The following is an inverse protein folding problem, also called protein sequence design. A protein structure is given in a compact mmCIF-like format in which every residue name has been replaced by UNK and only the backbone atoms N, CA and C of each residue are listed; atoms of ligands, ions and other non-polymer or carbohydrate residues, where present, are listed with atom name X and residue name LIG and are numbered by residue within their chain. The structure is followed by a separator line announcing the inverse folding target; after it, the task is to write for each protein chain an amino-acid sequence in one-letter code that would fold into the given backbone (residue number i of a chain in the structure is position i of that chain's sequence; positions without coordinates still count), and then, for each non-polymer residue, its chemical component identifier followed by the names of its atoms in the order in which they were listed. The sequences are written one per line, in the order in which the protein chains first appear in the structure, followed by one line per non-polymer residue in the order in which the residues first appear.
data_IF_696124416042
#
_entry.id   IF_696124416042
#
_cell.length_a   1.000
_cell.length_b   1.000
_cell.length_c   1.000
_cell.angle_alpha   90.00
_cell.angle_beta   90.00
_cell.angle_gamma   90.00
#
_symmetry.space_group_name_H-M   'P 1'
#
loop_
_entity.id
_entity.type
_entity.pdbx_description
1 polymer ?
#
# COMPACT_ATOMS: atom_id res chain seq x y z
N UNK A 1 42.77 -56.06 34.65
CA UNK A 1 43.21 -57.50 33.77
C UNK A 1 41.76 -57.32 33.10
N UNK A 2 41.53 -56.82 31.88
CA UNK A 2 40.63 -57.87 30.90
C UNK A 2 40.15 -56.40 29.61
N UNK A 3 41.23 -56.14 28.53
CA UNK A 3 40.97 -54.94 27.74
C UNK A 3 39.99 -55.68 27.02
N UNK A 4 39.18 -55.19 26.73
CA UNK A 4 37.98 -55.63 25.53
C UNK A 4 38.08 -54.30 24.12
N UNK A 5 38.80 -54.94 22.86
CA UNK A 5 39.33 -54.06 21.81
C UNK A 5 38.13 -54.19 21.30
N UNK A 6 37.12 -52.84 20.98
CA UNK A 6 36.40 -53.04 20.22
C UNK A 6 36.83 -52.51 18.73
N UNK A 7 36.45 -53.58 16.91
CA UNK A 7 37.43 -52.86 15.81
C UNK A 7 35.98 -51.34 15.66
N UNK A 8 37.06 -50.48 15.54
CA UNK A 8 36.36 -49.43 14.31
C UNK A 8 36.55 -49.69 12.96
N UNK A 9 35.42 -50.30 12.50
CA UNK A 9 35.41 -49.99 10.86
C UNK A 9 35.14 -48.65 10.20
N UNK A 10 36.33 -48.45 9.57
CA UNK A 10 36.57 -46.98 9.07
C UNK A 10 35.66 -47.57 7.37
N UNK A 11 34.52 -47.15 7.03
CA UNK A 11 33.72 -47.07 5.96
C UNK A 11 34.38 -45.62 5.27
N UNK A 12 35.07 -46.25 4.31
CA UNK A 12 35.60 -45.20 3.14
C UNK A 12 34.46 -45.46 2.42
N UNK A 13 33.23 -43.85 2.24
CA UNK A 13 32.24 -43.71 1.26
C UNK A 13 33.21 -42.83 0.22
N UNK A 14 33.01 -43.42 -0.96
CA UNK A 14 33.52 -42.33 -1.93
C UNK A 14 32.34 -41.46 -2.45
N UNK A 15 32.72 -40.67 -2.43
CA UNK A 15 31.91 -39.28 -3.04
C UNK A 15 31.42 -39.35 -4.69
N UNK A 16 31.03 -40.18 -5.03
CA UNK A 16 30.97 -40.26 -6.70
C UNK A 16 29.76 -38.48 -7.03
N UNK A 17 30.62 -37.91 -7.76
CA UNK A 17 29.87 -36.56 -8.38
C UNK A 17 28.85 -37.15 -9.20
N UNK A 18 27.16 -37.22 -8.48
CA UNK A 18 26.24 -37.16 -8.86
C UNK A 18 25.53 -36.02 -9.55
N UNK A 19 26.32 -35.50 -11.15
CA UNK A 19 25.28 -34.44 -11.49
C UNK A 19 23.85 -35.02 -11.47
N UNK A 20 23.29 -33.81 -10.68
CA UNK A 20 21.43 -34.06 -10.93
C UNK A 20 21.24 -34.28 -12.08
N UNK A 21 20.03 -34.75 -12.73
CA UNK A 21 19.83 -34.34 -14.00
C UNK A 21 19.18 -33.63 -13.93
N UNK A 22 20.12 -32.30 -14.89
CA UNK A 22 18.95 -31.25 -15.41
C UNK A 22 17.95 -31.95 -16.59
N UNK A 23 16.45 -31.45 -15.27
CA UNK A 23 15.64 -31.83 -15.90
C UNK A 23 15.46 -31.07 -17.42
N UNK A 24 15.22 -31.67 -18.81
CA UNK A 24 14.99 -30.73 -19.94
C UNK A 24 14.52 -29.72 -19.97
N UNK A 25 14.99 -28.46 -19.90
CA UNK A 25 14.17 -27.12 -20.36
C UNK A 25 13.56 -27.51 -21.26
N UNK A 26 12.24 -27.67 -20.95
CA UNK A 26 11.46 -27.74 -21.89
C UNK A 26 11.07 -26.66 -22.76
N UNK A 27 11.72 -26.14 -24.18
CA UNK A 27 11.69 -25.51 -24.66
C UNK A 27 10.20 -24.61 -24.60
N UNK A 28 9.86 -23.35 -24.52
CA UNK A 28 7.95 -23.10 -24.69
C UNK A 28 8.10 -23.75 -25.64
N UNK A 29 7.14 -24.22 -26.17
CA UNK A 29 6.80 -24.39 -27.21
C UNK A 29 5.64 -23.21 -28.26
N UNK A 30 5.56 -23.48 -29.33
CA UNK A 30 5.10 -22.45 -29.75
C UNK A 30 3.35 -22.00 -29.40
N UNK A 31 2.87 -22.75 -28.58
CA UNK A 31 1.74 -22.37 -27.90
C UNK A 31 2.21 -21.64 -26.81
N UNK A 32 3.00 -21.91 -25.86
CA UNK A 32 3.12 -21.04 -24.78
C UNK A 32 4.03 -19.61 -25.17
N UNK A 33 4.62 -19.71 -26.39
CA UNK A 33 4.92 -17.88 -26.72
C UNK A 33 3.07 -17.21 -27.46
N UNK A 34 2.60 -17.78 -27.89
CA UNK A 34 1.24 -17.48 -28.47
C UNK A 34 0.24 -16.91 -26.80
N UNK A 35 0.26 -17.91 -26.06
CA UNK A 35 -0.39 -17.44 -24.26
C UNK A 35 0.28 -16.39 -23.86
N UNK A 36 1.56 -16.40 -23.84
CA UNK A 36 2.34 -15.00 -23.57
C UNK A 36 2.17 -14.25 -24.39
N UNK A 37 1.70 -13.58 -25.33
CA UNK A 37 1.43 -12.72 -26.11
C UNK A 37 0.22 -12.52 -26.27
N UNK A 38 -0.73 -13.69 -25.60
CA UNK A 38 -2.33 -13.04 -25.38
C UNK A 38 -2.47 -12.72 -24.33
N UNK A 39 -1.19 -12.63 -23.23
CA UNK A 39 -1.60 -12.36 -21.99
C UNK A 39 -1.05 -10.63 -21.82
N UNK A 40 0.16 -10.58 -22.31
CA UNK A 40 0.35 -9.08 -22.64
C UNK A 40 -0.42 -8.18 -23.22
N UNK A 41 -0.97 -8.37 -24.49
CA UNK A 41 -2.13 -7.62 -24.70
C UNK A 41 -3.54 -7.29 -23.93
N UNK A 42 -4.01 -8.43 -23.30
CA UNK A 42 -4.58 -8.13 -22.12
C UNK A 42 -4.35 -7.59 -21.19
N UNK A 43 -2.85 -7.67 -20.65
CA UNK A 43 -2.68 -6.85 -19.89
C UNK A 43 -2.41 -5.27 -20.17
N UNK A 44 -1.78 -5.09 -21.11
CA UNK A 44 -2.35 -3.56 -21.65
C UNK A 44 -3.70 -3.26 -21.49
N UNK A 45 -4.53 -3.77 -22.31
CA UNK A 45 -6.05 -3.48 -22.27
C UNK A 45 -6.69 -3.35 -20.89
N UNK A 46 -6.40 -4.02 -19.99
CA UNK A 46 -6.78 -4.13 -18.64
C UNK A 46 -6.40 -2.82 -17.73
N UNK A 47 -5.14 -2.94 -17.85
CA UNK A 47 -4.11 -1.42 -17.12
C UNK A 47 -5.13 -0.09 -17.69
N UNK A 48 -5.59 0.10 -19.28
CA UNK A 48 -5.64 0.93 -19.87
C UNK A 48 -7.15 1.30 -19.07
N UNK A 49 -8.07 0.24 -18.96
CA UNK A 49 -9.17 0.49 -18.62
C UNK A 49 -9.23 0.74 -17.26
N UNK A 50 -8.33 0.60 -16.20
CA UNK A 50 -8.20 0.39 -15.05
C UNK A 50 -7.77 1.97 -14.64
N UNK A 51 -6.70 2.71 -15.82
CA UNK A 51 -5.89 3.77 -15.56
C UNK A 51 -7.29 5.05 -15.92
N UNK A 52 -8.08 4.26 -16.80
CA UNK A 52 -9.63 5.16 -17.07
C UNK A 52 -10.63 5.36 -16.15
N UNK A 53 -10.99 4.18 -15.45
CA UNK A 53 -11.51 4.08 -14.06
C UNK A 53 -11.52 5.06 -12.98
N UNK A 54 -9.73 4.77 -12.67
CA UNK A 54 -9.13 5.78 -11.75
C UNK A 54 -8.06 6.09 -12.21
N UNK A 55 -7.73 7.40 -12.19
CA UNK A 55 -6.46 8.69 -12.53
C UNK A 55 -5.58 8.38 -11.25
N UNK A 56 -5.71 7.62 -10.51
CA UNK A 56 -4.39 7.33 -9.59
C UNK A 56 -3.75 6.24 -10.01
N UNK A 57 -4.24 5.16 -10.91
CA UNK A 57 -3.98 3.79 -11.08
C UNK A 57 -3.26 4.56 -12.68
N UNK A 58 -3.73 5.34 -13.30
CA UNK A 58 -2.67 6.31 -14.71
C UNK A 58 -1.43 6.67 -14.10
N UNK A 59 -1.54 7.33 -13.21
CA UNK A 59 -0.28 7.75 -12.40
C UNK A 59 0.24 6.87 -11.97
N UNK A 60 -0.02 6.11 -10.98
CA UNK A 60 0.96 5.05 -10.68
C UNK A 60 1.77 3.77 -11.92
N UNK A 61 1.01 3.48 -12.32
CA UNK A 61 1.37 2.66 -13.83
C UNK A 61 1.95 3.83 -14.72
N UNK A 62 1.87 4.96 -14.70
CA UNK A 62 2.04 6.14 -15.89
C UNK A 62 1.82 5.47 -17.10
N UNK A 63 0.36 5.21 -17.04
CA UNK A 63 0.00 4.88 -18.37
C UNK A 63 -1.09 6.25 -18.75
N UNK A 64 -1.33 6.65 -19.63
CA UNK A 64 -2.04 7.69 -20.30
C UNK A 64 -3.11 6.56 -21.08
N UNK A 65 -4.65 6.78 -20.87
CA UNK A 65 -5.55 6.27 -21.53
C UNK A 65 -5.91 6.96 -22.37
N UNK A 66 -6.26 6.24 -23.74
CA UNK A 66 -6.78 7.03 -24.95
C UNK A 66 -7.81 7.76 -24.83
N UNK A 67 -8.57 8.82 -25.70
CA UNK A 67 -10.12 9.24 -25.93
C UNK A 67 -10.90 8.20 -25.88
N UNK A 68 -10.88 6.77 -26.67
CA UNK A 68 -11.57 5.81 -26.55
C UNK A 68 -11.61 4.79 -25.45
N UNK A 69 -10.19 4.63 -24.70
CA UNK A 69 -10.57 3.63 -23.30
C UNK A 69 -11.53 4.41 -22.37
N UNK A 70 -11.63 5.89 -22.68
CA UNK A 70 -12.11 6.88 -21.55
C UNK A 70 -13.72 7.55 -22.17
N UNK A 71 -13.95 6.82 -23.42
CA UNK A 71 -15.16 7.20 -24.18
C UNK A 71 -16.20 5.57 -23.15
N UNK A 72 -15.03 4.40 -23.87
CA UNK A 72 -15.96 2.99 -24.00
C UNK A 72 -15.88 3.35 -22.16
N UNK A 73 -15.49 3.51 -21.24
CA UNK A 73 -15.46 3.01 -19.50
C UNK A 73 -16.79 4.24 -19.33
N UNK A 74 -16.63 5.22 -19.79
CA UNK A 74 -17.70 6.76 -19.27
C UNK A 74 -18.87 5.66 -20.12
N UNK A 75 -18.87 5.12 -21.31
CA UNK A 75 -20.25 4.92 -21.98
C UNK A 75 -20.70 3.68 -21.27
N UNK A 76 -20.14 2.87 -20.88
CA UNK A 76 -20.99 1.75 -19.93
C UNK A 76 -21.89 2.22 -18.74
N UNK A 77 -20.88 3.26 -18.39
CA UNK A 77 -21.82 4.11 -17.23
C UNK A 77 -22.93 4.60 -17.30
N UNK A 78 -23.07 5.50 -18.47
CA UNK A 78 -23.73 6.31 -19.10
C UNK A 78 -25.29 4.99 -19.51
N UNK A 79 -25.09 3.93 -20.30
CA UNK A 79 -25.67 3.01 -20.67
C UNK A 79 -26.27 2.63 -19.58
N UNK A 80 -25.90 2.24 -18.17
CA UNK A 80 -26.61 1.60 -16.88
C UNK A 80 -27.41 2.80 -16.16
N UNK A 81 -27.84 3.65 -16.41
CA UNK A 81 -27.96 5.11 -15.75
C UNK A 81 -27.84 5.30 -14.97
N UNK A 82 -26.45 5.48 -14.28
CA UNK A 82 -25.90 5.48 -13.05
C UNK A 82 -26.36 6.99 -12.35
N UNK A 83 -26.65 7.50 -12.11
CA UNK A 83 -27.20 8.81 -11.20
C UNK A 83 -26.09 9.13 -10.36
N UNK A 84 -25.37 9.12 -10.27
CA UNK A 84 -23.96 9.28 -9.22
C UNK A 84 -22.86 9.34 -10.07
N UNK A 85 -22.80 8.97 -11.55
CA UNK A 85 -21.97 9.50 -12.25
C UNK A 85 -21.74 10.64 -12.57
N UNK A 86 -20.24 11.17 -12.71
CA UNK A 86 -19.33 12.15 -12.93
C UNK A 86 -18.39 12.49 -13.76
N UNK A 87 -18.52 12.78 -14.79
CA UNK A 87 -16.90 12.96 -15.62
C UNK A 87 -16.40 14.06 -15.46
N UNK A 88 -14.89 14.08 -14.94
CA UNK A 88 -13.99 15.25 -15.19
C UNK A 88 -12.86 15.33 -15.93
N UNK A 89 -12.69 16.41 -16.51
CA UNK A 89 -11.82 16.07 -17.67
C UNK A 89 -12.07 14.56 -18.51
N UNK A 90 -13.20 14.09 -19.04
CA UNK A 90 -12.80 12.61 -19.69
C UNK A 90 -12.41 11.60 -18.72
N UNK A 91 -12.45 11.48 -17.52
CA UNK A 91 -12.67 10.67 -16.54
C UNK A 91 -13.52 10.39 -15.42
N UNK A 92 -13.87 9.42 -15.00
CA UNK A 92 -14.67 8.70 -13.80
C UNK A 92 -14.35 9.58 -12.80
N UNK A 93 -15.19 10.39 -11.90
CA UNK A 93 -13.97 11.11 -10.64
C UNK A 93 -14.44 9.77 -9.34
N UNK A 94 -13.58 10.20 -8.21
CA UNK A 94 -13.27 9.10 -6.91
C UNK A 94 -14.60 8.98 -6.54
N UNK A 95 -15.62 9.86 -6.63
CA UNK A 95 -17.00 9.31 -6.03
C UNK A 95 -17.57 9.07 -6.75
N UNK A 96 -17.66 8.39 -8.22
CA UNK A 96 -18.78 8.03 -8.52
C UNK A 96 -18.65 6.18 -8.36
N UNK A 97 -19.49 6.01 -7.30
CA UNK A 97 -18.81 4.65 -6.96
C UNK A 97 -18.99 3.39 -7.78
N UNK A 98 -20.49 3.53 -8.43
CA UNK A 98 -21.00 2.42 -8.59
C UNK A 98 -20.44 2.45 -10.26
N UNK A 99 -20.42 3.04 -11.17
CA UNK A 99 -19.17 3.16 -12.24
C UNK A 99 -18.03 2.83 -12.33
N UNK A 100 -16.98 3.25 -10.69
CA UNK A 100 -15.86 2.48 -10.85
C UNK A 100 -16.17 0.83 -10.05
N UNK A 101 -17.41 0.33 -9.92
CA UNK A 101 -17.75 -0.60 -9.18
C UNK A 101 -17.77 -1.36 -10.78
N UNK A 102 -18.60 -0.81 -11.59
CA UNK A 102 -18.70 -1.75 -12.84
C UNK A 102 -17.13 -1.84 -14.27
N UNK A 103 -16.80 -0.75 -13.53
CA UNK A 103 -15.93 -0.90 -14.33
C UNK A 103 -14.53 -2.20 -14.03
N UNK A 104 -14.44 -2.00 -12.32
CA UNK A 104 -13.10 -2.88 -11.85
C UNK A 104 -13.93 -4.90 -12.20
N UNK A 105 -15.22 -4.77 -12.04
CA UNK A 105 -16.11 -6.51 -12.47
C UNK A 105 -15.85 -6.41 -13.95
N UNK A 106 -16.06 -5.49 -14.97
CA UNK A 106 -15.75 -5.81 -16.48
C UNK A 106 -13.91 -6.18 -16.71
N UNK A 107 -12.90 -5.79 -15.84
CA UNK A 107 -11.64 -5.60 -15.91
C UNK A 107 -11.49 -7.24 -15.21
N UNK A 108 -12.02 -7.96 -13.74
CA UNK A 108 -12.08 -8.93 -13.49
C UNK A 108 -12.45 -10.22 -14.45
N UNK A 109 -13.89 -10.20 -15.16
CA UNK A 109 -14.13 -10.54 -16.19
C UNK A 109 -13.58 -11.09 -17.39
N UNK A 110 -12.37 -9.72 -17.75
CA UNK A 110 -11.46 -9.64 -18.71
C UNK A 110 -10.51 -10.77 -18.72
N UNK A 111 -9.84 -10.44 -16.88
CA UNK A 111 -8.72 -11.78 -16.74
C UNK A 111 -9.39 -12.98 -16.44
N UNK A 112 -10.62 -13.29 -16.22
CA UNK A 112 -11.19 -14.61 -15.75
C UNK A 112 -11.04 -15.21 -17.13
N UNK A 113 -11.64 -14.76 -18.42
CA UNK A 113 -11.17 -15.03 -19.68
C UNK A 113 -10.09 -15.37 -20.44
N UNK A 114 -9.01 -14.94 -19.28
CA UNK A 114 -7.28 -15.46 -19.79
C UNK A 114 -7.05 -16.72 -19.79
N UNK A 115 -5.57 -17.01 -20.58
CA UNK A 115 -4.90 -18.37 -20.59
C UNK A 115 -4.82 -18.46 -18.86
N UNK A 116 -5.40 -19.89 -18.47
CA UNK A 116 -4.99 -19.93 -17.44
C UNK A 116 -3.88 -20.90 -16.88
N UNK A 117 -3.11 -21.51 -17.96
CA UNK A 117 -1.89 -22.34 -18.03
C UNK A 117 -0.97 -21.56 -18.82
N UNK A 118 0.22 -20.70 -18.16
CA UNK A 118 1.10 -19.63 -18.46
C UNK A 118 2.45 -20.14 -17.93
N UNK A 119 3.63 -20.39 -18.26
CA UNK A 119 4.97 -21.09 -18.26
C UNK A 119 5.10 -20.10 -16.77
N UNK A 120 6.07 -20.79 -15.94
CA UNK A 120 6.52 -20.23 -14.65
C UNK A 120 7.85 -18.93 -15.34
N UNK A 121 8.63 -19.63 -16.48
CA UNK A 121 9.90 -18.52 -17.10
C UNK A 121 9.44 -19.17 -18.66
N UNK A 122 10.12 -18.03 -19.10
CA UNK A 122 9.55 -17.69 -20.22
C UNK A 122 11.32 -17.41 -21.10
N UNK A 123 11.94 -18.09 -22.12
CA UNK A 123 13.15 -17.40 -22.61
C UNK A 123 12.90 -15.82 -23.28
N UNK A 124 14.03 -15.14 -22.87
CA UNK A 124 13.75 -13.42 -23.16
C UNK A 124 12.96 -12.64 -22.51
N UNK A 125 12.06 -13.12 -21.43
CA UNK A 125 11.19 -12.26 -20.41
C UNK A 125 12.10 -12.58 -19.12
N UNK A 126 12.32 -11.00 -18.81
CA UNK A 126 12.48 -10.93 -17.17
C UNK A 126 11.71 -10.90 -16.00
N UNK A 127 10.41 -11.38 -16.61
CA UNK A 127 9.09 -11.05 -15.93
C UNK A 127 8.82 -12.87 -16.26
N UNK A 128 7.81 -13.35 -15.00
CA UNK A 128 7.75 -14.89 -14.76
C UNK A 128 5.75 -14.62 -15.15
N UNK A 129 5.78 -14.85 -16.14
CA UNK A 129 4.06 -14.59 -16.80
C UNK A 129 2.80 -14.88 -16.06
N UNK A 130 2.94 -16.25 -15.81
CA UNK A 130 1.91 -16.66 -14.09
C UNK A 130 1.58 -15.72 -13.32
N UNK A 131 3.18 -15.04 -12.93
CA UNK A 131 3.27 -13.97 -12.02
C UNK A 131 2.49 -13.10 -12.12
N UNK A 132 2.91 -12.72 -13.25
CA UNK A 132 2.35 -11.23 -13.73
C UNK A 132 0.78 -11.40 -14.03
N UNK A 133 0.22 -12.61 -13.99
CA UNK A 133 -0.90 -12.35 -14.65
C UNK A 133 -1.66 -12.66 -12.74
N UNK A 134 -0.78 -13.29 -11.68
CA UNK A 134 -1.47 -13.03 -10.70
C UNK A 134 -1.53 -11.80 -9.73
N UNK A 135 -0.25 -11.07 -9.80
CA UNK A 135 -0.21 -9.87 -9.44
C UNK A 135 -1.55 -8.66 -10.47
N UNK A 136 -1.80 -8.97 -11.29
CA UNK A 136 -2.65 -8.41 -12.82
C UNK A 136 -3.92 -8.30 -11.41
N UNK A 137 -4.09 -9.47 -11.60
CA UNK A 137 -5.81 -9.84 -10.89
C UNK A 137 -6.00 -9.25 -9.65
N UNK A 138 -4.64 -9.46 -8.58
CA UNK A 138 -4.84 -9.31 -7.17
C UNK A 138 -4.89 -7.44 -7.31
N UNK A 139 -4.44 -6.76 -8.43
CA UNK A 139 -4.69 -5.69 -8.20
C UNK A 139 -5.84 -5.15 -8.79
N UNK A 140 -6.57 -5.30 -9.28
CA UNK A 140 -8.08 -5.54 -9.77
C UNK A 140 -9.36 -5.74 -8.33
N UNK A 141 -8.45 -6.92 -7.56
CA UNK A 141 -9.06 -6.95 -6.15
C UNK A 141 -8.85 -6.09 -5.28
N UNK A 142 -7.73 -5.59 -5.27
CA UNK A 142 -7.24 -4.53 -4.20
C UNK A 142 -7.76 -3.60 -4.39
N UNK A 143 -7.85 -3.00 -5.71
CA UNK A 143 -9.11 -1.42 -6.09
C UNK A 143 -10.13 -2.07 -5.86
N UNK A 144 -10.81 -3.21 -5.93
CA UNK A 144 -12.24 -3.24 -5.40
C UNK A 144 -12.54 -3.22 -3.66
N UNK A 145 -11.22 -3.40 -3.10
CA UNK A 145 -11.22 -3.55 -1.63
C UNK A 145 -10.97 -2.16 -1.21
N UNK A 146 -10.54 -1.40 -2.42
CA UNK A 146 -10.48 0.47 -1.94
C UNK A 146 -11.77 0.59 -2.12
N UNK A 147 -12.39 0.43 -3.50
CA UNK A 147 -13.81 1.42 -3.66
C UNK A 147 -14.51 0.96 -2.76
N UNK A 148 -14.61 0.03 -1.91
CA UNK A 148 -15.66 -0.73 -0.56
C UNK A 148 -15.26 0.29 0.39
N UNK A 149 -14.24 0.71 0.83
CA UNK A 149 -13.53 1.78 1.70
C UNK A 149 -13.87 2.76 1.51
N UNK A 150 -13.85 3.23 0.13
CA UNK A 150 -14.05 5.10 -0.40
C UNK A 150 -15.63 4.99 -0.34
N UNK A 151 -16.86 4.16 -0.22
CA UNK A 151 -17.79 4.52 -0.19
C UNK A 151 -18.48 4.37 1.38
N UNK A 152 -17.43 4.32 2.36
CA UNK A 152 -17.66 4.78 3.60
C UNK A 152 -17.61 5.79 3.68
N UNK A 153 -18.25 6.55 3.49
CA UNK A 153 -18.86 8.10 4.33
C UNK A 153 -19.45 8.10 5.79
N UNK A 154 -18.74 8.84 6.36
CA UNK A 154 -17.92 9.77 6.43
C UNK A 154 -16.36 9.73 6.49
N UNK A 155 -16.21 8.56 6.91
CA UNK A 155 -14.76 7.77 7.50
C UNK A 155 -13.78 7.68 6.27
N UNK A 156 -14.26 7.31 4.91
CA UNK A 156 -13.20 7.81 3.78
C UNK A 156 -13.19 8.56 3.14
N UNK A 157 -13.85 10.07 3.70
CA UNK A 157 -13.71 11.60 3.11
C UNK A 157 -12.48 11.98 2.88
N UNK A 158 -11.68 11.67 3.85
CA UNK A 158 -10.04 12.40 3.89
C UNK A 158 -9.40 11.53 2.64
N UNK A 159 -9.66 10.39 2.50
CA UNK A 159 -9.26 9.53 1.44
C UNK A 159 -9.48 10.22 -0.06
N UNK A 160 -10.72 10.03 0.01
CA UNK A 160 -11.39 10.45 -1.40
C UNK A 160 -10.95 12.24 -1.78
N UNK A 161 -11.00 13.31 -0.94
CA UNK A 161 -10.21 14.52 -1.21
C UNK A 161 -8.74 14.11 -1.22
N UNK A 162 -7.97 13.65 -0.97
CA UNK A 162 -6.57 13.44 -1.38
C UNK A 162 -6.98 12.84 -2.74
N UNK A 163 -7.54 11.97 -2.95
CA UNK A 163 -8.10 11.33 -4.68
C UNK A 163 -7.88 12.47 -5.59
N UNK A 164 -8.98 13.32 -5.49
CA UNK A 164 -8.80 14.55 -5.94
C UNK A 164 -7.79 15.76 -6.32
N UNK A 165 -6.87 15.63 -4.86
CA UNK A 165 -5.60 16.61 -5.18
C UNK A 165 -4.55 15.68 -5.81
N UNK A 166 -4.53 14.39 -5.77
CA UNK A 166 -3.45 13.91 -6.48
C UNK A 166 -3.73 13.32 -8.15
N UNK A 167 -5.12 13.79 -8.17
CA UNK A 167 -5.41 13.90 -9.81
C UNK A 167 -5.57 14.96 -9.64
N UNK A 168 -5.36 16.83 -9.49
CA UNK A 168 -5.77 17.83 -9.65
C UNK A 168 -5.16 18.14 -10.98
N UNK A 169 -5.75 18.60 -12.00
CA UNK A 169 -4.78 19.36 -13.12
C UNK A 169 -5.17 20.63 -13.37
N UNK A 170 -5.23 21.41 -13.50
CA UNK A 170 -5.62 23.03 -13.19
C UNK A 170 -6.45 23.07 -14.47
N UNK A 171 -7.55 23.60 -14.51
CA UNK A 171 -8.74 23.78 -16.26
C UNK A 171 -7.92 24.95 -16.77
N UNK A 172 -7.91 24.96 -18.05
CA UNK A 172 -7.63 25.93 -19.19
C UNK A 172 -8.50 26.16 -19.49
N UNK A 173 -8.94 27.57 -19.35
CA UNK A 173 -9.87 28.48 -19.59
C UNK A 173 -11.07 28.20 -18.65
N UNK A 174 -11.97 29.21 -18.95
CA UNK A 174 -12.98 30.17 -18.40
C UNK A 174 -14.18 28.77 -18.04
N UNK A 175 -14.85 28.13 -18.74
CA UNK A 175 -15.82 27.55 -18.67
C UNK A 175 -15.97 26.02 -18.26
N UNK A 176 -14.62 25.37 -18.90
CA UNK A 176 -14.13 24.18 -17.89
C UNK A 176 -14.04 24.19 -16.33
N UNK A 177 -13.49 25.75 -15.94
CA UNK A 177 -13.47 25.93 -14.68
C UNK A 177 -14.99 26.05 -14.10
N UNK A 178 -15.92 26.64 -14.26
CA UNK A 178 -16.77 27.07 -13.73
C UNK A 178 -17.82 25.36 -13.77
N UNK A 179 -17.47 24.35 -14.57
CA UNK A 179 -18.00 23.29 -14.57
C UNK A 179 -17.35 22.45 -13.64
N UNK A 180 -15.70 22.78 -13.25
CA UNK A 180 -15.36 21.84 -12.26
C UNK A 180 -15.23 22.51 -10.52
N UNK A 181 -15.60 23.73 -10.60
CA UNK A 181 -16.42 24.46 -9.43
C UNK A 181 -17.61 24.05 -8.85
N UNK A 182 -18.21 23.98 -9.66
CA UNK A 182 -19.61 23.08 -9.54
C UNK A 182 -19.52 21.79 -8.84
N UNK A 183 -18.79 20.74 -9.48
CA UNK A 183 -18.68 19.45 -9.49
C UNK A 183 -18.04 19.15 -7.98
N UNK A 184 -17.15 20.24 -7.61
CA UNK A 184 -16.49 20.06 -6.47
C UNK A 184 -17.35 20.57 -5.22
N UNK A 185 -17.61 21.71 -5.53
CA UNK A 185 -19.03 22.30 -4.28
C UNK A 185 -20.18 20.85 -3.71
N UNK A 186 -20.47 20.77 -5.01
CA UNK A 186 -21.33 19.24 -5.12
C UNK A 186 -21.03 18.08 -4.04
N UNK A 187 -19.40 17.51 -4.30
CA UNK A 187 -18.73 16.14 -3.90
C UNK A 187 -18.40 16.66 -2.31
N UNK A 188 -18.25 18.51 -2.05
CA UNK A 188 -17.98 18.63 -0.94
C UNK A 188 -19.11 18.61 -0.07
N UNK A 189 -20.20 19.25 -0.83
CA UNK A 189 -21.39 18.92 0.09
C UNK A 189 -21.90 17.79 0.53
N UNK A 190 -21.80 16.42 -0.28
CA UNK A 190 -22.50 15.62 -0.23
C UNK A 190 -21.19 14.46 0.76
N UNK A 191 -19.45 15.53 1.08
CA UNK A 191 -18.91 14.64 2.56
C UNK A 191 -19.75 15.19 3.70
N UNK A 192 -20.13 16.75 3.87
CA UNK A 192 -20.76 17.31 4.48
C UNK A 192 -22.16 17.08 5.37
N UNK A 193 -22.82 16.69 4.10
CA UNK A 193 -24.22 15.86 4.34
C UNK A 193 -23.96 14.32 5.30
N UNK A 194 -22.79 13.57 5.28
CA UNK A 194 -22.73 12.27 5.48
C UNK A 194 -22.01 12.87 6.90
N UNK A 195 -21.06 13.81 7.38
CA UNK A 195 -20.63 13.90 8.64
C UNK A 195 -21.98 14.85 9.22
N UNK A 196 -23.09 15.23 9.26
CA UNK A 196 -24.07 15.35 9.92
C UNK A 196 -24.48 14.49 10.69
N UNK A 197 -24.39 13.35 9.41
CA UNK A 197 -25.01 11.99 10.36
C UNK A 197 -24.27 11.41 11.57
N UNK A 198 -22.92 11.07 10.98
CA UNK A 198 -22.09 10.30 11.92
C UNK A 198 -20.48 11.20 12.21
N UNK A 199 -20.54 11.30 13.40
CA UNK A 199 -19.21 11.90 14.05
C UNK A 199 -18.24 11.27 13.47
N UNK A 200 -16.91 11.85 13.22
CA UNK A 200 -15.47 11.06 13.07
C UNK A 200 -14.88 11.10 14.35
N UNK A 201 -14.00 10.38 14.88
CA UNK A 201 -12.72 10.80 15.88
C UNK A 201 -12.18 11.64 15.66
N UNK A 202 -11.32 11.91 16.45
CA UNK A 202 -10.14 13.04 16.52
C UNK A 202 -8.96 13.29 15.36
N UNK A 203 -9.01 11.98 15.32
CA UNK A 203 -7.79 11.59 14.26
C UNK A 203 -8.33 11.92 12.62
N UNK A 204 -9.81 11.18 12.79
CA UNK A 204 -10.19 10.92 11.26
C UNK A 204 -10.46 12.02 10.91
N UNK A 205 -11.19 13.51 11.67
CA UNK A 205 -11.09 14.73 11.87
C UNK A 205 -10.47 15.66 10.89
N UNK A 206 -8.78 15.48 11.85
CA UNK A 206 -7.84 15.86 11.54
C UNK A 206 -7.62 15.46 10.02
N UNK A 207 -7.26 14.11 10.22
CA UNK A 207 -7.04 13.64 8.53
C UNK A 207 -7.96 14.20 7.36
N UNK A 208 -9.08 14.79 7.83
CA UNK A 208 -9.95 15.19 6.45
C UNK A 208 -9.53 16.72 6.56
N UNK A 209 -8.96 17.29 7.32
CA UNK A 209 -8.82 18.80 7.59
C UNK A 209 -7.41 18.84 6.76
N UNK A 210 -6.55 18.45 7.26
CA UNK A 210 -5.10 18.05 6.17
C UNK A 210 -5.53 17.33 4.93
N UNK A 211 -6.33 16.87 4.60
CA UNK A 211 -6.60 16.72 3.25
C UNK A 211 -7.52 18.02 2.14
N UNK A 212 -8.41 18.70 3.12
CA UNK A 212 -8.93 20.10 3.23
C UNK A 212 -8.14 21.24 2.80
N UNK A 213 -6.96 21.08 3.18
CA UNK A 213 -6.03 21.82 3.61
C UNK A 213 -5.81 22.25 2.02
N UNK A 214 -5.17 21.18 2.05
CA UNK A 214 -3.90 20.31 0.41
C UNK A 214 -5.00 20.85 -0.86
N UNK A 215 -6.85 20.48 -0.48
CA UNK A 215 -7.63 20.59 -1.36
C UNK A 215 -7.71 22.25 -1.52
N UNK A 216 -7.58 22.83 -0.31
CA UNK A 216 -7.78 24.65 -0.52
C UNK A 216 -6.52 24.85 -1.46
N UNK A 217 -5.64 24.58 -1.51
CA UNK A 217 -4.33 24.97 -1.99
C UNK A 217 -4.14 24.88 -3.50
N UNK A 218 -4.86 23.52 -4.35
CA UNK A 218 -5.28 23.58 -5.13
C UNK A 218 -6.12 24.49 -6.09
N UNK A 219 -7.05 24.89 -4.91
CA UNK A 219 -8.27 25.43 -5.81
C UNK A 219 -7.73 27.07 -5.49
N UNK A 220 -6.79 27.18 -5.19
CA UNK A 220 -6.71 28.95 -4.53
C UNK A 220 -6.84 30.27 -5.77
N UNK A 221 -6.73 29.18 -7.41
CA UNK A 221 -7.12 30.22 -7.97
C UNK A 221 -8.55 30.77 -8.85
N UNK A 222 -8.35 31.55 -9.35
CA UNK A 222 -9.59 32.53 -9.36
C UNK A 222 -11.02 31.55 -10.01
N UNK A 223 -12.08 31.25 -9.80
CA UNK A 223 -12.86 30.80 -10.60
C UNK A 223 -13.78 30.12 -9.32
N UNK A 224 -13.36 29.42 -8.35
CA UNK A 224 -13.93 28.11 -7.63
C UNK A 224 -14.71 28.42 -6.57
N UNK A 225 -15.37 29.87 -6.72
CA UNK A 225 -16.16 30.30 -5.54
C UNK A 225 -17.10 29.60 -4.63
N UNK A 226 -17.15 28.25 -5.86
CA UNK A 226 -18.84 27.39 -4.95
C UNK A 226 -18.20 26.53 -4.28
N UNK A 227 -17.02 26.35 -4.75
CA UNK A 227 -16.03 25.11 -4.07
C UNK A 227 -15.57 25.71 -2.65
N UNK A 228 -15.16 26.59 -2.61
CA UNK A 228 -14.55 27.03 -1.29
C UNK A 228 -15.28 27.75 -0.47
N UNK A 229 -16.94 28.09 -0.68
CA UNK A 229 -18.06 27.87 0.13
C UNK A 229 -18.47 27.12 0.92
N UNK A 230 -18.40 25.85 0.10
CA UNK A 230 -19.10 24.30 0.67
C UNK A 230 -17.99 24.02 1.71
N UNK A 231 -16.10 24.18 1.04
CA UNK A 231 -15.10 23.72 1.66
C UNK A 231 -15.41 24.15 3.00
N UNK A 232 -15.45 26.31 3.20
CA UNK A 232 -15.83 26.78 4.73
C UNK A 232 -16.74 25.80 5.61
N UNK A 233 -17.65 25.36 5.01
CA UNK A 233 -18.96 25.07 5.37
C UNK A 233 -18.86 23.45 5.85
N UNK A 234 -18.36 22.87 5.78
CA UNK A 234 -17.42 21.35 5.83
C UNK A 234 -16.82 21.56 6.97
N UNK A 235 -15.41 22.91 6.75
CA UNK A 235 -14.95 22.91 7.91
C UNK A 235 -15.67 23.38 8.89
N UNK A 236 -16.60 24.07 9.06
CA UNK A 236 -17.46 24.53 10.11
C UNK A 236 -18.21 23.61 10.90
N UNK A 237 -18.70 22.47 9.83
CA UNK A 237 -19.26 20.78 10.57
C UNK A 237 -18.29 20.10 10.99
N UNK A 238 -17.07 20.14 10.88
CA UNK A 238 -15.97 19.27 11.32
C UNK A 238 -15.52 20.20 13.05
N UNK A 239 -14.98 21.49 12.92
CA UNK A 239 -15.50 22.19 14.00
C UNK A 239 -16.33 21.76 15.70
N UNK A 240 -17.48 22.06 15.04
CA UNK A 240 -18.58 21.70 15.54
C UNK A 240 -18.99 20.17 16.39
N UNK A 241 -17.92 19.31 15.23
CA UNK A 241 -18.17 17.76 15.84
C UNK A 241 -17.03 17.87 16.87
N UNK A 242 -15.56 18.63 16.88
CA UNK A 242 -14.56 18.42 18.09
C UNK A 242 -14.89 18.82 19.47
N UNK A 243 -16.02 19.01 19.27
CA UNK A 243 -16.70 19.20 21.07
C UNK A 243 -17.29 18.00 21.28
N UNK A 244 -17.01 16.76 20.55
CA UNK A 244 -17.93 16.09 21.51
C UNK A 244 -16.57 14.92 21.80
N UNK A 245 -17.12 13.75 23.09
CA UNK A 245 -15.99 13.62 23.72
C UNK A 245 -15.51 12.03 22.97
N UNK A 246 -14.26 11.79 23.05
CA UNK A 246 -13.72 10.88 22.00
C UNK A 246 -14.78 9.52 22.02
N UNK A 247 -14.82 9.41 21.20
CA UNK A 247 -15.32 7.39 21.23
C UNK A 247 -14.78 6.68 21.96
N UNK A 248 -15.32 5.44 22.72
CA UNK A 248 -14.65 5.17 23.15
C UNK A 248 -13.97 3.52 22.04
N UNK A 249 -12.80 2.60 23.05
CA UNK A 249 -12.77 1.64 21.63
C UNK A 249 -13.58 1.16 21.17
N UNK A 250 -13.62 0.68 19.87
CA UNK A 250 -14.63 0.09 19.10
C UNK A 250 -13.61 -0.92 18.48
N UNK A 251 -14.34 -1.96 17.58
CA UNK A 251 -13.58 -2.97 16.98
C UNK A 251 -13.44 -2.78 15.52
N UNK A 252 -12.73 -2.76 14.65
CA UNK A 252 -13.08 -2.21 13.12
C UNK A 252 -12.56 -3.27 12.51
N UNK A 253 -11.99 -4.47 13.33
CA UNK A 253 -10.86 -5.90 12.65
C UNK A 253 -11.70 -6.54 11.29
N UNK A 254 -12.67 -6.68 11.60
CA UNK A 254 -13.58 -7.34 10.46
C UNK A 254 -13.07 -6.64 9.13
N UNK A 255 -13.15 -5.58 9.15
CA UNK A 255 -13.05 -4.37 8.29
C UNK A 255 -11.35 -4.22 7.71
N UNK A 256 -10.88 -3.88 8.66
CA UNK A 256 -9.02 -4.42 8.46
C UNK A 256 -8.27 -5.32 7.88
N UNK A 257 -8.87 -6.97 8.62
CA UNK A 257 -8.92 -8.06 7.91
C UNK A 257 -9.02 -8.12 6.57
N UNK A 258 -10.30 -7.62 6.18
CA UNK A 258 -10.37 -7.53 4.89
C UNK A 258 -9.48 -6.93 3.88
N UNK A 259 -9.05 -5.84 4.30
CA UNK A 259 -8.47 -4.46 3.45
C UNK A 259 -6.87 -5.45 3.63
N UNK A 260 -6.61 -5.78 4.92
CA UNK A 260 -5.26 -6.77 5.00
C UNK A 260 -5.39 -7.88 4.14
N UNK A 261 -5.84 -8.81 3.87
CA UNK A 261 -5.95 -9.76 3.23
C UNK A 261 -5.83 -9.16 1.50
N UNK A 262 -6.78 -7.72 1.35
CA UNK A 262 -6.29 -7.53 -0.36
C UNK A 262 -5.38 -7.15 -0.69
N UNK A 263 -4.56 -6.16 0.11
CA UNK A 263 -3.48 -5.20 -0.18
C UNK A 263 -2.47 -6.07 0.34
N UNK A 264 -2.30 -7.11 1.50
CA UNK A 264 -0.88 -7.31 1.90
C UNK A 264 -1.10 -8.86 1.72
N UNK A 265 -2.15 -9.60 1.04
CA UNK A 265 -1.98 -10.76 1.47
C UNK A 265 -1.83 -11.80 2.41
N UNK A 266 -2.32 -10.88 3.99
CA UNK A 266 -2.13 -11.31 5.30
C UNK A 266 -3.74 -11.89 5.00
N UNK A 267 -3.59 -12.79 5.82
CA UNK A 267 -4.94 -14.04 6.79
C UNK A 267 -4.90 -14.31 7.79
N UNK A 268 -3.89 -14.44 8.58
CA UNK A 268 -3.72 -14.47 9.92
C UNK A 268 -4.83 -14.05 11.26
N UNK A 269 -5.16 -14.80 12.12
CA UNK A 269 -5.84 -13.94 13.38
C UNK A 269 -5.42 -13.03 13.68
N UNK A 270 -6.11 -11.79 14.51
CA UNK A 270 -5.41 -10.84 15.84
C UNK A 270 -4.48 -10.92 16.46
N UNK A 271 -4.59 -12.69 16.93
CA UNK A 271 -3.95 -13.03 18.24
C UNK A 271 -3.07 -13.70 17.40
N UNK A 272 -2.93 -14.41 16.30
CA UNK A 272 -1.43 -14.20 15.59
C UNK A 272 -0.28 -13.36 15.35
N UNK A 273 -1.34 -12.22 14.75
CA UNK A 273 -0.65 -10.85 14.04
C UNK A 273 0.23 -10.39 15.51
N UNK A 274 -0.33 -10.38 16.64
CA UNK A 274 0.14 -9.90 18.24
C UNK A 274 1.62 -10.38 17.93
N UNK A 275 1.08 -12.02 18.64
CA UNK A 275 2.62 -12.72 18.69
C UNK A 275 3.71 -12.41 18.28
N UNK A 276 3.20 -12.81 16.45
CA UNK A 276 4.36 -12.23 15.49
C UNK A 276 5.05 -11.22 15.89
N UNK A 277 3.78 -10.43 16.00
CA UNK A 277 4.68 -8.65 16.18
C UNK A 277 5.23 -8.42 17.40
N UNK A 278 5.11 -9.50 18.54
CA UNK A 278 5.48 -9.25 19.70
C UNK A 278 6.79 -10.04 19.71
N UNK A 279 7.23 -11.03 19.01
CA UNK A 279 8.15 -12.04 18.63
C UNK A 279 9.10 -11.02 17.72
N UNK A 280 8.27 -10.06 16.74
CA UNK A 280 9.90 -9.52 16.05
C UNK A 280 9.60 -8.17 16.67
N UNK A 281 9.05 -7.58 17.94
CA UNK A 281 9.96 -6.26 18.65
C UNK A 281 11.05 -6.88 18.98
N UNK A 282 10.88 -7.77 20.13
CA UNK A 282 11.89 -7.88 20.92
C UNK A 282 13.23 -8.48 19.98
N UNK A 283 13.31 -9.13 19.32
CA UNK A 283 14.11 -9.39 18.01
C UNK A 283 14.79 -8.13 17.48
N UNK A 284 14.31 -7.21 16.71
CA UNK A 284 14.65 -6.17 15.89
C UNK A 284 15.00 -5.37 17.32
N UNK A 285 14.63 -5.03 18.60
CA UNK A 285 15.01 -4.35 19.81
C UNK A 285 16.30 -4.68 19.82
N UNK A 286 16.66 -6.69 20.02
CA UNK A 286 18.11 -6.48 20.35
C UNK A 286 19.02 -6.25 19.55
N UNK A 287 18.84 -6.43 18.09
CA UNK A 287 19.46 -6.45 16.83
C UNK A 287 20.04 -4.56 16.87
N UNK A 288 18.92 -3.61 17.04
CA UNK A 288 18.93 -2.31 16.70
C UNK A 288 19.75 -2.19 17.90
N UNK A 289 19.87 -2.38 19.38
CA UNK A 289 20.59 -2.12 19.95
C UNK A 289 22.50 -2.42 20.22
N UNK A 290 22.80 -3.34 19.97
CA UNK A 290 23.56 -3.95 19.31
C UNK A 290 24.27 -3.43 18.19
N UNK A 291 23.59 -3.16 17.73
CA UNK A 291 23.89 -2.07 16.17
C UNK A 291 24.49 -0.50 16.75
N UNK A 292 23.43 -0.30 17.21
CA UNK A 292 23.42 1.22 17.87
C UNK A 292 24.99 0.85 18.81
N UNK A 293 25.11 0.01 19.44
CA UNK A 293 26.41 -0.08 20.24
C UNK A 293 27.73 0.08 19.47
N UNK A 294 27.73 -0.42 18.42
CA UNK A 294 28.72 -0.60 17.39
C UNK A 294 28.58 0.86 16.11
N UNK A 295 28.00 1.70 16.25
CA UNK A 295 27.41 2.53 15.64
C UNK A 295 28.49 4.22 15.87
N UNK A 296 28.97 4.69 14.89
CA UNK A 296 30.23 5.62 15.03
C UNK A 296 29.61 7.04 15.45
N UNK A 297 27.84 7.64 14.88
CA UNK A 297 26.92 8.41 15.27
C UNK A 297 26.62 8.30 16.34
N UNK A 298 26.65 9.32 17.14
CA UNK A 298 25.34 9.42 18.17
C UNK A 298 24.33 8.92 18.17
N UNK A 299 23.72 8.20 19.44
CA UNK A 299 22.32 8.13 19.48
C UNK A 299 21.23 8.48 18.90
N UNK A 300 21.44 9.95 19.34
CA UNK A 300 20.29 11.18 19.07
C UNK A 300 20.39 11.26 17.71
N UNK A 301 21.42 11.08 17.09
CA UNK A 301 21.77 10.97 15.40
C UNK A 301 20.91 9.76 14.32
N UNK A 302 21.39 9.05 15.16
CA UNK A 302 20.78 7.87 14.54
C UNK A 302 19.41 7.63 14.88
N UNK A 303 18.74 7.82 16.02
CA UNK A 303 17.64 8.07 16.17
C UNK A 303 16.71 9.18 15.37
N UNK A 304 17.38 10.45 15.25
CA UNK A 304 16.40 11.25 14.79
C UNK A 304 16.57 10.92 12.60
N UNK A 305 17.60 10.30 12.69
CA UNK A 305 17.46 10.10 11.01
C UNK A 305 16.75 8.45 10.91
N UNK A 306 16.56 7.38 12.26
CA UNK A 306 15.40 6.30 11.93
C UNK A 306 14.10 7.09 12.03
N UNK A 307 13.71 8.01 13.23
CA UNK A 307 12.09 8.61 13.12
C UNK A 307 12.14 9.07 11.65
N UNK A 308 12.94 10.06 10.96
CA UNK A 308 12.99 10.03 9.28
C UNK A 308 12.85 9.35 8.55
N UNK A 309 12.91 8.00 8.99
CA UNK A 309 12.06 6.89 7.66
C UNK A 309 11.33 6.56 7.69
N UNK A 310 10.07 6.47 9.29
CA UNK A 310 9.24 5.73 9.87
C UNK A 310 8.57 6.95 8.80
N UNK A 311 7.00 6.15 8.18
CA UNK A 311 6.16 7.34 7.41
C UNK A 311 6.24 8.07 6.92
N UNK A 312 7.98 8.05 6.34
CA UNK A 312 8.25 9.41 5.75
C UNK A 312 7.38 9.76 4.45
N UNK A 313 7.14 10.95 4.30
CA UNK A 313 6.62 11.18 3.41
C UNK A 313 7.65 11.52 1.93
N UNK A 314 6.78 11.94 0.88
CA UNK A 314 7.84 12.25 -0.28
C UNK A 314 7.61 11.79 -1.87
N UNK A 315 8.07 11.74 -3.05
CA UNK A 315 7.39 11.49 -4.22
C UNK A 315 6.95 10.11 -4.23
N UNK A 316 6.60 9.32 -4.96
CA UNK A 316 5.70 8.03 -4.76
C UNK A 316 7.10 7.42 -4.82
N UNK A 317 6.99 5.70 -4.20
CA UNK A 317 7.98 5.13 -3.76
C UNK A 317 7.58 3.99 -5.17
N UNK A 318 8.62 4.13 -6.18
CA UNK A 318 8.95 3.23 -7.33
C UNK A 318 10.16 2.29 -7.14
N UNK A 319 9.63 0.93 -8.09
CA UNK A 319 10.83 0.54 -8.01
C UNK A 319 10.95 -0.32 -9.58
N UNK A 320 11.38 0.11 -10.54
CA UNK A 320 11.54 -0.41 -11.71
C UNK A 320 12.06 -1.70 -12.64
N UNK A 321 10.70 -2.54 -12.62
CA UNK A 321 11.29 -3.93 -13.31
C UNK A 321 11.15 -4.25 -14.26
N UNK A 322 12.49 -4.06 -15.59
CA UNK A 322 12.17 -4.66 -16.77
C UNK A 322 11.49 -5.65 -16.84
N UNK A 323 10.57 -5.38 -18.06
CA UNK A 323 9.30 -6.30 -18.46
C UNK A 323 8.11 -6.51 -17.63
N UNK A 324 8.14 -5.20 -17.10
CA UNK A 324 7.13 -6.00 -15.81
C UNK A 324 6.27 -4.46 -15.57
N UNK A 325 5.12 -4.80 -16.25
CA UNK A 325 4.50 -2.57 -15.57
C UNK A 325 3.49 -2.66 -14.39
N UNK A 326 3.26 -4.17 -14.08
CA UNK A 326 2.40 -4.30 -12.75
C UNK A 326 3.30 -3.83 -11.72
N UNK A 327 4.59 -4.73 -11.84
CA UNK A 327 5.50 -4.41 -10.45
C UNK A 327 6.51 -3.59 -10.52
N UNK A 328 6.20 -2.41 -11.99
CA UNK A 328 7.02 -1.07 -11.72
C UNK A 328 6.51 0.21 -11.36
N UNK A 329 4.85 -0.22 -10.83
CA UNK A 329 3.75 0.59 -10.49
C UNK A 329 4.68 1.54 -9.49
N UNK A 330 3.94 2.86 -8.95
CA UNK A 330 4.36 3.20 -7.60
C UNK A 330 3.40 2.62 -6.55
N UNK A 331 4.46 2.39 -5.40
CA UNK A 331 3.48 1.75 -4.31
C UNK A 331 2.05 2.20 -4.04
N UNK A 332 1.06 1.46 -3.95
CA UNK A 332 0.08 2.33 -3.25
C UNK A 332 0.28 2.53 -2.09
N UNK A 333 -1.17 3.88 -1.33
CA UNK A 333 -0.58 4.01 0.14
C UNK A 333 -0.47 2.91 1.10
N UNK A 334 -1.09 2.13 0.87
CA UNK A 334 -1.28 0.54 1.83
C UNK A 334 0.51 0.11 1.69
N UNK A 335 1.09 0.36 0.90
CA UNK A 335 2.41 -0.27 1.17
C UNK A 335 3.63 0.25 0.61
N UNK A 336 3.35 1.80 0.35
CA UNK A 336 4.13 2.93 0.59
C UNK A 336 5.47 2.84 1.29
N UNK A 337 5.22 2.29 2.96
CA UNK A 337 5.86 2.21 4.06
C UNK A 337 7.00 1.22 3.60
N UNK A 338 6.58 0.17 3.32
CA UNK A 338 7.14 -1.04 2.70
C UNK A 338 8.20 -0.84 1.94
N UNK A 339 7.63 -0.25 0.83
CA UNK A 339 8.41 0.30 -0.23
C UNK A 339 9.99 1.02 0.25
N UNK A 340 9.15 2.19 0.87
CA UNK A 340 10.28 3.19 1.28
C UNK A 340 11.61 2.78 2.52
N UNK A 341 10.78 1.36 3.05
CA UNK A 341 11.58 0.92 4.23
C UNK A 341 12.89 -0.03 3.79
N UNK A 342 11.93 -0.84 2.30
CA UNK A 342 13.55 -1.67 1.38
C UNK A 342 14.30 -0.65 0.92
N UNK A 343 13.61 0.16 0.36
CA UNK A 343 14.90 1.36 -0.10
C UNK A 343 15.94 2.13 0.36
N UNK A 344 15.33 2.06 2.03
CA UNK A 344 16.60 2.76 2.92
C UNK A 344 17.37 1.56 3.41
N UNK A 345 16.75 -0.15 3.60
CA UNK A 345 18.00 -1.01 3.85
C UNK A 345 18.71 -1.72 2.83
N UNK A 346 18.31 -1.46 1.40
CA UNK A 346 19.00 -1.74 0.13
C UNK A 346 20.17 -0.43 0.23
N UNK A 347 20.01 0.45 1.07
CA UNK A 347 20.43 1.86 1.00
C UNK A 347 22.01 1.88 1.47
N UNK A 348 22.01 1.01 3.04
CA UNK A 348 22.82 1.03 3.78
C UNK A 348 23.73 0.77 3.78
N UNK A 349 24.71 0.98 3.40
CA UNK A 349 25.82 0.65 3.27
C UNK A 349 26.78 1.09 4.55
N UNK A 350 26.83 1.36 5.11
CA UNK A 350 27.80 1.17 6.35
C UNK A 350 27.01 1.22 7.61
N UNK A 351 27.62 1.33 8.67
CA UNK A 351 26.90 0.97 10.30
C UNK A 351 25.75 1.54 10.47
N UNK A 352 26.40 2.93 10.55
CA UNK A 352 25.75 3.99 10.90
C UNK A 352 24.09 3.97 10.54
N UNK A 353 24.16 3.60 8.80
CA UNK A 353 22.91 3.61 8.37
C UNK A 353 21.80 2.32 8.26
N UNK A 354 23.02 1.13 8.37
CA UNK A 354 22.41 0.04 9.11
C UNK A 354 21.53 -0.16 10.72
N UNK A 355 22.58 0.76 11.77
CA UNK A 355 21.87 0.90 13.05
C UNK A 355 20.56 1.84 12.86
N UNK A 356 20.47 2.87 11.83
CA UNK A 356 19.13 3.55 12.20
C UNK A 356 18.17 2.74 11.31
N UNK A 357 18.41 2.62 9.94
CA UNK A 357 17.68 1.33 9.61
C UNK A 357 16.71 -0.08 10.66
N UNK A 358 17.54 -0.51 11.14
CA UNK A 358 17.39 -1.60 12.25
C UNK A 358 16.24 -0.91 13.29
N UNK A 359 16.50 0.19 13.70
CA UNK A 359 15.62 1.30 14.40
C UNK A 359 14.71 1.57 13.89
N UNK A 360 14.45 2.06 12.77
CA UNK A 360 13.32 2.29 11.70
C UNK A 360 12.88 1.11 11.40
N UNK A 361 13.31 -0.08 11.50
CA UNK A 361 12.17 -1.45 11.28
C UNK A 361 11.38 -2.07 12.95
N UNK A 362 12.57 -1.64 13.52
CA UNK A 362 11.64 -1.46 15.14
C UNK A 362 10.40 -0.80 15.23
N UNK A 363 10.44 0.41 15.20
CA UNK A 363 9.37 1.50 15.06
C UNK A 363 8.36 1.00 14.32
N UNK A 364 8.55 0.82 12.73
CA UNK A 364 7.36 0.35 12.15
C UNK A 364 6.94 -0.72 12.84
N UNK A 365 6.87 -1.65 13.79
CA UNK A 365 6.96 -3.03 14.24
C UNK A 365 5.84 -2.13 15.92
N UNK A 366 6.66 -1.29 16.22
CA UNK A 366 5.74 -0.25 17.40
C UNK A 366 4.53 0.27 16.95
N UNK A 367 4.16 0.67 15.56
CA UNK A 367 3.23 1.44 14.89
C UNK A 367 2.13 0.59 14.55
N UNK A 368 2.75 -0.53 13.96
CA UNK A 368 2.12 -1.99 13.45
C UNK A 368 1.16 -2.09 14.70
N UNK A 369 1.91 -2.48 15.65
CA UNK A 369 1.29 -2.65 17.26
C UNK A 369 0.13 -2.13 17.73
N UNK A 370 0.31 -0.72 17.70
CA UNK A 370 -0.80 0.61 18.15
C UNK A 370 -1.61 0.41 17.01
N UNK A 371 -1.90 0.16 16.39
CA UNK A 371 -2.75 0.19 14.96
C UNK A 371 -3.70 -1.32 16.03
N UNK A 372 -2.74 -2.51 15.79
CA UNK A 372 -3.39 -3.81 15.99
C UNK A 372 -4.47 -3.80 17.50
N UNK A 373 -3.60 -3.12 18.15
CA UNK A 373 -4.51 -2.73 19.42
C UNK A 373 -5.33 -2.23 19.81
N UNK A 374 -5.56 -1.27 18.88
CA UNK A 374 -6.72 -0.41 18.63
C UNK A 374 -7.90 -0.69 17.84
N UNK A 375 -7.55 -1.71 16.22
CA UNK A 375 -8.48 -1.86 14.91
C UNK A 375 -8.85 -3.48 15.89
N UNK A 376 -8.38 -3.94 17.17
CA UNK A 376 -9.15 -5.05 18.08
C UNK A 376 -10.15 -4.67 19.34
N UNK A 377 -9.78 -3.36 19.27
CA UNK A 377 -11.14 -3.23 20.70
C UNK A 377 -10.44 -3.00 21.89
N UNK A 378 -9.10 -3.19 21.89
CA UNK A 378 -8.39 -3.77 23.17
C UNK A 378 -7.86 -2.74 23.97
N UNK A 379 -7.59 -1.40 23.43
CA UNK A 379 -7.34 -0.31 24.33
C UNK A 379 -7.33 1.06 22.97
N UNK A 380 -7.55 1.97 23.60
CA UNK A 380 -7.07 3.16 23.00
C UNK A 380 -5.65 3.40 22.40
N UNK A 381 -5.59 4.08 21.57
CA UNK A 381 -4.46 5.04 21.38
C UNK A 381 -3.56 5.59 22.64
N UNK A 382 -3.85 6.21 23.07
CA UNK A 382 -2.85 6.37 24.16
C UNK A 382 -2.56 5.33 25.30
N UNK A 383 -3.32 4.27 25.51
CA UNK A 383 -3.13 3.17 26.03
C UNK A 383 -2.08 2.05 25.48
N UNK A 384 -2.12 2.07 24.12
CA UNK A 384 -1.45 1.62 23.08
C UNK A 384 0.12 2.08 23.09
N UNK A 385 0.24 3.26 22.91
CA UNK A 385 1.42 4.06 23.16
C UNK A 385 2.00 4.07 24.17
N UNK A 386 1.29 4.12 25.41
CA UNK A 386 2.31 3.91 26.98
C UNK A 386 2.67 2.11 26.57
N UNK A 387 2.11 1.42 26.26
CA UNK A 387 2.22 -0.03 26.53
C UNK A 387 3.63 -0.10 25.42
N UNK A 388 3.67 0.13 24.07
CA UNK A 388 4.14 0.13 23.33
C UNK A 388 5.67 1.15 22.95
N UNK A 389 6.86 1.33 23.44
CA UNK A 389 7.22 2.28 23.41
C UNK A 389 8.61 1.92 21.92
N UNK A 390 8.58 3.43 21.22
CA UNK A 390 10.11 3.70 20.35
C UNK A 390 10.88 3.47 20.89
N UNK A 391 11.80 2.70 20.23
CA UNK A 391 13.26 3.44 20.91
C UNK A 391 13.89 5.02 20.80
N UNK A 392 13.40 5.07 19.52
CA UNK A 392 13.64 7.06 18.61
C UNK A 392 13.53 7.95 19.48
N UNK A 393 13.21 8.14 20.81
CA UNK A 393 12.42 9.18 21.85
C UNK A 393 11.98 10.16 21.01
N UNK A 394 10.60 9.79 19.23
CA UNK A 394 10.47 11.09 18.32
C UNK A 394 9.70 12.21 19.28
N UNK A 395 10.19 13.17 18.55
CA UNK A 395 9.04 14.33 19.21
C UNK A 395 8.01 14.40 18.83
N UNK A 396 7.22 15.32 19.43
CA UNK A 396 5.56 15.17 20.13
C UNK A 396 4.85 15.50 18.70
N UNK A 397 5.29 16.03 17.41
CA UNK A 397 4.81 16.06 16.44
C UNK A 397 5.18 14.66 15.21
N UNK A 398 6.14 14.36 15.55
CA UNK A 398 6.18 12.96 14.79
C UNK A 398 5.52 11.87 15.39
N UNK A 399 5.59 11.52 16.73
CA UNK A 399 4.56 11.04 17.45
C UNK A 399 3.39 10.98 17.10
N UNK A 400 2.23 11.89 17.29
CA UNK A 400 1.10 12.23 16.51
C UNK A 400 1.40 11.97 14.77
N UNK A 401 2.29 11.91 13.94
CA UNK A 401 1.79 11.50 12.81
C UNK A 401 2.18 9.94 12.79
N UNK A 402 2.86 9.31 13.48
CA UNK A 402 2.60 7.81 13.62
C UNK A 402 1.25 7.46 14.46
N UNK A 403 0.89 7.87 15.66
CA UNK A 403 -0.26 7.63 15.38
C UNK A 403 -1.33 7.78 14.79
N UNK A 404 -1.48 8.80 14.02
CA UNK A 404 -2.78 9.15 12.82
C UNK A 404 -2.60 7.77 11.58
N UNK A 405 -1.16 7.68 11.45
CA UNK A 405 -0.99 6.59 10.47
C UNK A 405 -1.99 5.13 11.28
N UNK A 406 -1.55 4.84 12.79
CA UNK A 406 -2.04 3.59 13.49
C UNK A 406 -3.50 3.41 12.99
N UNK A 407 -4.33 4.85 13.69
CA UNK A 407 -5.51 5.08 13.13
C UNK A 407 -6.53 5.40 12.31
N UNK A 408 -6.10 6.13 11.32
CA UNK A 408 -6.37 6.49 10.07
C UNK A 408 -6.23 5.63 8.94
N UNK A 409 -4.91 4.94 8.99
CA UNK A 409 -4.30 4.30 8.21
C UNK A 409 -4.29 2.99 8.33
N UNK A 410 -4.48 1.67 9.26
CA UNK A 410 -4.37 0.71 10.12
C UNK A 410 -3.22 -0.28 8.92
N UNK A 411 -4.14 -0.03 7.85
CA UNK A 411 -3.43 -1.43 6.71
C UNK A 411 -1.78 -0.91 6.45
N UNK A 412 -1.74 0.61 6.28
CA UNK A 412 -0.36 0.67 6.06
C UNK A 412 0.34 0.67 7.09
N UNK A 413 0.02 0.63 8.46
CA UNK A 413 0.88 0.65 9.68
C UNK A 413 1.45 -1.11 9.88
N UNK A 414 0.30 -1.66 9.47
CA UNK A 414 0.75 -3.22 9.89
C UNK A 414 1.52 -3.12 8.70
N UNK A 415 1.39 -2.90 7.59
CA UNK A 415 2.21 -3.33 6.13
C UNK A 415 3.61 -2.99 6.90
N UNK A 416 4.03 -2.19 7.31
CA UNK A 416 5.45 -1.25 7.76
C UNK A 416 5.85 -2.33 8.84
N UNK A 417 5.13 -3.40 9.70
CA UNK A 417 5.50 -4.00 10.72
C UNK A 417 5.87 -5.50 9.82
N UNK A 418 5.12 -5.71 9.07
CA UNK A 418 5.49 -6.96 8.03
C UNK A 418 6.45 -7.12 7.09
N UNK A 419 6.90 -5.68 7.08
CA UNK A 419 8.13 -5.75 5.99
C UNK A 419 9.41 -5.41 6.82
N UNK A 420 9.18 -5.08 7.98
CA UNK A 420 10.08 -5.30 8.96
C UNK A 420 10.90 -6.45 9.07
N UNK A 421 9.51 -7.54 9.20
CA UNK A 421 9.31 -8.99 9.40
C UNK A 421 10.17 -9.71 7.99
N UNK A 422 9.84 -9.56 6.60
CA UNK A 422 10.72 -9.98 5.41
C UNK A 422 12.19 -9.57 5.40
N UNK A 423 12.53 -8.56 5.96
CA UNK A 423 13.94 -7.39 6.04
C UNK A 423 14.72 -8.44 7.14
N UNK A 424 14.08 -8.78 8.13
CA UNK A 424 14.86 -9.01 9.02
C UNK A 424 15.92 -9.75 9.32
N UNK A 425 16.26 -11.00 8.60
CA UNK A 425 17.46 -12.21 8.30
C UNK A 425 18.37 -11.46 7.99
N UNK A 426 18.34 -10.76 6.98
CA UNK A 426 19.71 -10.13 6.25
C UNK A 426 18.92 -8.89 5.73
N UNK A 427 18.87 -7.73 6.03
CA UNK A 427 18.57 -6.11 5.54
C UNK A 427 18.65 -6.22 4.31
N UNK A 428 20.12 -5.69 4.44
CA UNK A 428 20.39 -5.42 2.79
C UNK A 428 20.18 -5.90 1.64
N UNK A 429 20.69 -7.29 1.75
CA UNK A 429 20.37 -8.49 0.72
C UNK A 429 18.64 -8.82 0.25
N UNK A 430 18.39 -8.91 1.27
CA UNK A 430 16.82 -8.91 1.03
C UNK A 430 15.99 -7.76 0.57
N UNK A 431 16.42 -6.72 0.93
CA UNK A 431 15.85 -5.57 0.04
C UNK A 431 16.37 -5.58 -0.88
N UNK A 432 17.58 -5.41 -1.57
CA UNK A 432 17.91 -5.85 -3.17
C UNK A 432 16.84 -6.78 -3.62
N UNK A 433 16.96 -7.66 -2.97
CA UNK A 433 16.56 -9.07 -3.76
C UNK A 433 14.99 -8.25 -4.18
N UNK A 434 14.17 -8.31 -3.11
CA UNK A 434 12.75 -6.97 -3.19
C UNK A 434 12.57 -6.16 -3.85
N UNK A 435 13.73 -5.07 -4.31
CA UNK A 435 13.81 -4.32 -5.13
C UNK A 435 13.67 -4.61 -6.49
N UNK A 436 14.81 -5.77 -6.67
CA UNK A 436 14.96 -6.33 -8.25
C UNK A 436 13.14 -7.42 -8.42
N UNK A 437 12.31 -7.39 -7.31
CA UNK A 437 10.82 -8.36 -7.77
C UNK A 437 9.99 -7.18 -7.89
N UNK A 438 9.79 -5.78 -7.47
CA UNK A 438 9.29 -4.68 -7.45
C UNK A 438 8.08 -4.70 -6.48
N UNK A 439 7.29 -3.89 -6.89
CA UNK A 439 5.70 -3.99 -6.10
C UNK A 439 5.07 -4.77 -5.96
N UNK A 440 5.06 -5.92 -4.96
CA UNK A 440 4.23 -6.89 -4.78
C UNK A 440 3.59 -6.90 -3.16
N UNK A 441 2.61 -7.47 -3.43
CA UNK A 441 2.02 -7.87 -1.75
C UNK A 441 3.06 -8.80 -0.75
N UNK A 442 2.78 -8.57 0.54
CA UNK A 442 4.05 -8.96 1.25
C UNK A 442 3.73 -10.61 1.52
N UNK A 443 2.67 -11.41 1.30
CA UNK A 443 2.67 -12.90 0.79
C UNK A 443 3.90 -13.04 -0.19
N UNK A 444 3.67 -12.59 -1.10
CA UNK A 444 4.37 -12.51 -2.42
C UNK A 444 5.64 -12.11 -2.18
N UNK A 445 5.98 -11.23 -1.49
CA UNK A 445 7.56 -11.55 -0.80
C UNK A 445 8.00 -12.04 -0.40
N UNK A 446 7.21 -12.28 0.85
CA UNK A 446 7.66 -13.61 1.78
C UNK A 446 8.04 -15.18 0.73
N UNK A 447 7.35 -15.86 -0.13
CA UNK A 447 6.99 -16.51 -1.23
C UNK A 447 8.35 -16.38 -2.17
N UNK A 448 8.66 -15.17 -2.54
CA UNK A 448 9.48 -15.24 -3.47
C UNK A 448 10.88 -15.11 -2.82
N UNK A 449 11.13 -14.16 -1.67
CA UNK A 449 12.38 -13.97 -1.47
C UNK A 449 13.45 -15.26 -0.97
N UNK A 450 14.59 -15.13 -1.10
CA UNK A 450 15.61 -15.99 -0.76
C UNK A 450 15.63 -16.18 0.92
N UNK A 451 15.27 -17.33 1.59
CA UNK A 451 15.38 -17.91 2.73
C UNK A 451 16.70 -17.26 3.03
#
# INVERSE_FOLDING_TARGET
MSTLRALVGVAVSVCACGGSPMLPANGAGDDDAAQIGKLLTLEEEVLRDLAAIDRRIAARARIEPTDEDLRRVNMAAVLAEDATLAVVDNAIDPFSFEARARGLAAAKAKLERAPSRLPASAPGMVAAPALERELLARLVDEETARLEEERSLPRSASALVRAIVETWAPPRGVDPTAARDRWLARRLGEVKTALATTALDVVRARELDDALDALEHAIDAPGFGAATAELLKLRETLEAQGSRPPAGPTSDWGELARRARAHLGWTESPEALDARLASLEAALRAAATEAVARSRASEDALFSRAAALVFAGGPPCTSAVPGSIVRSMAAPPEREAPCRLRQAAASASDDDARAATLVAMHEYVIVARWALDVARGASTIAEATAKHRPMSRPTPDVTARWERVALARPTAAIAGGLAAEVLRADPPRRAKAWMDLGEVPMDVAERLLPK
#
